data_IF_631759180332
#
_entry.id   IF_631759180332
#
_cell.length_a   1.000
_cell.length_b   1.000
_cell.length_c   1.000
_cell.angle_alpha   90.00
_cell.angle_beta   90.00
_cell.angle_gamma   90.00
#
_symmetry.space_group_name_H-M   'P 1'
#
loop_
_entity.id
_entity.type
_entity.pdbx_description
1 polymer ?
#
# COMPACT_ATOMS: atom_id res chain seq x y z
N UNK A 1 5.43 26.68 -0.01
CA UNK A 1 4.13 25.49 -0.93
C UNK A 1 5.46 24.22 -1.10
N UNK A 2 5.39 23.55 -0.06
CA UNK A 2 6.13 22.09 -0.67
C UNK A 2 5.05 21.61 -1.66
N UNK A 3 5.42 21.13 -2.91
CA UNK A 3 4.63 20.38 -3.77
C UNK A 3 5.19 18.99 -3.16
N UNK A 4 3.41 18.59 -2.32
CA UNK A 4 3.57 17.51 -2.02
C UNK A 4 2.86 16.00 -2.90
N UNK A 5 3.81 15.50 -3.56
CA UNK A 5 4.33 15.28 -4.81
C UNK A 5 3.23 13.50 -4.17
N UNK A 6 1.98 13.56 -4.83
CA UNK A 6 1.00 12.04 -3.91
C UNK A 6 1.94 11.46 -5.07
N UNK A 7 2.63 10.48 -4.98
CA UNK A 7 3.33 9.38 -5.90
C UNK A 7 3.68 9.26 -6.87
N UNK A 8 4.29 7.87 -7.29
CA UNK A 8 5.13 8.02 -8.39
C UNK A 8 4.70 8.96 -9.58
N UNK A 9 5.37 9.98 -10.40
CA UNK A 9 5.20 11.02 -11.18
C UNK A 9 5.58 9.84 -12.89
N UNK A 10 4.54 9.45 -13.34
CA UNK A 10 4.67 8.60 -14.40
C UNK A 10 3.72 6.81 -14.34
N UNK A 11 3.68 6.52 -15.50
CA UNK A 11 1.74 5.73 -15.46
C UNK A 11 2.31 4.56 -14.90
N UNK A 12 3.07 4.06 -13.92
CA UNK A 12 3.05 2.93 -13.51
C UNK A 12 3.52 3.06 -11.97
N UNK A 13 3.29 3.06 -11.20
CA UNK A 13 3.67 3.00 -9.67
C UNK A 13 3.80 1.10 -9.29
N UNK A 14 4.70 0.97 -9.04
CA UNK A 14 5.35 -0.28 -8.61
C UNK A 14 5.81 -0.10 -7.45
N UNK A 15 6.07 -1.72 -6.74
CA UNK A 15 7.02 -1.58 -5.64
C UNK A 15 8.25 -2.83 -5.61
N UNK A 16 8.92 -2.55 -5.00
CA UNK A 16 9.88 -3.54 -4.92
C UNK A 16 10.54 -4.10 -3.25
N UNK A 17 10.23 -5.04 -2.78
CA UNK A 17 10.58 -6.01 -1.43
C UNK A 17 11.53 -6.76 -1.01
N UNK A 18 12.31 -6.65 -0.41
CA UNK A 18 13.63 -6.72 0.10
C UNK A 18 13.34 -7.36 1.66
N UNK A 19 14.13 -8.60 2.10
CA UNK A 19 14.44 -8.77 3.65
C UNK A 19 14.06 -8.16 4.47
N UNK A 20 14.49 -6.74 4.36
CA UNK A 20 14.12 -5.64 5.46
C UNK A 20 13.55 -4.50 5.03
N UNK A 21 13.00 -4.28 3.77
CA UNK A 21 12.87 -3.11 3.25
C UNK A 21 11.93 -3.11 1.77
N UNK A 22 11.25 -1.95 1.86
CA UNK A 22 10.02 -2.06 0.33
C UNK A 22 10.20 -1.09 0.04
N UNK A 23 10.79 -0.81 -1.27
CA UNK A 23 10.55 0.90 -2.13
C UNK A 23 9.31 0.74 -3.08
N UNK A 24 9.18 2.36 -3.14
CA UNK A 24 8.26 2.50 -4.36
C UNK A 24 9.08 2.93 -5.33
N UNK A 25 8.84 2.08 -6.61
CA UNK A 25 9.36 2.26 -8.04
C UNK A 25 8.54 2.73 -8.78
N UNK A 26 9.13 2.95 -10.06
CA UNK A 26 8.28 2.69 -11.23
C UNK A 26 8.14 0.90 -11.74
N UNK A 27 6.82 0.43 -11.91
CA UNK A 27 6.55 -0.75 -12.24
C UNK A 27 4.94 -1.10 -11.99
N UNK A 28 4.71 -2.34 -12.33
CA UNK A 28 3.77 -2.80 -11.82
C UNK A 28 3.29 -3.27 -10.76
N UNK A 29 2.13 -2.82 -10.07
CA UNK A 29 1.82 -3.13 -8.70
C UNK A 29 1.91 -1.54 -7.66
N UNK A 30 0.52 -1.03 -7.62
CA UNK A 30 0.28 0.24 -7.15
C UNK A 30 1.15 0.53 -5.73
N UNK A 31 1.94 1.16 -5.34
CA UNK A 31 2.17 1.80 -4.10
C UNK A 31 1.97 3.26 -4.15
N UNK A 32 1.13 3.53 -3.54
CA UNK A 32 0.50 4.84 -3.65
C UNK A 32 0.89 5.42 -1.82
N UNK A 33 0.79 6.88 -1.59
CA UNK A 33 0.47 7.42 0.13
C UNK A 33 -0.81 6.90 0.84
N UNK A 34 -0.19 6.58 1.86
CA UNK A 34 -1.52 6.26 2.98
C UNK A 34 -2.33 7.21 3.04
N UNK A 35 -3.10 7.96 2.33
CA UNK A 35 -3.86 9.29 2.82
C UNK A 35 -5.59 8.73 1.95
N UNK A 36 -6.04 9.15 2.69
CA UNK A 36 -7.88 9.16 2.48
C UNK A 36 -8.72 10.49 2.16
N UNK A 37 -9.01 10.28 1.00
CA UNK A 37 -9.65 11.63 0.44
C UNK A 37 -10.95 11.33 1.33
N UNK A 38 -11.39 12.74 1.44
CA UNK A 38 -12.90 12.95 1.61
C UNK A 38 -13.59 13.69 0.83
N UNK A 39 -14.85 12.72 0.45
CA UNK A 39 -16.22 12.73 -0.45
C UNK A 39 -16.86 13.37 -0.38
N UNK A 40 -17.93 14.34 -0.52
CA UNK A 40 -19.70 14.30 -0.76
C UNK A 40 -20.19 12.71 -0.88
N UNK A 41 -21.43 12.70 -0.44
CA UNK A 41 -22.23 11.83 -0.22
C UNK A 41 -23.00 11.68 -2.03
N UNK A 42 -22.69 10.48 -2.63
CA UNK A 42 -23.39 9.83 -3.81
C UNK A 42 -23.74 8.41 -4.12
N UNK A 43 -24.36 7.99 -5.24
CA UNK A 43 -24.61 6.40 -5.02
C UNK A 43 -23.79 5.37 -5.19
N UNK A 44 -21.94 5.92 -5.24
CA UNK A 44 -20.96 5.14 -4.86
C UNK A 44 -20.36 5.28 -3.78
N UNK A 45 -20.78 6.48 -2.60
CA UNK A 45 -20.05 6.83 -1.97
C UNK A 45 -21.24 7.09 -0.77
N UNK A 46 -22.07 6.36 -0.22
CA UNK A 46 -22.94 6.66 0.77
C UNK A 46 -22.49 6.99 2.26
N UNK A 47 -23.23 7.47 2.98
CA UNK A 47 -23.02 7.79 4.71
C UNK A 47 -22.15 6.75 5.29
N UNK A 48 -22.15 5.43 4.73
CA UNK A 48 -21.83 4.49 5.70
C UNK A 48 -19.91 4.41 5.40
N UNK A 49 -20.19 4.38 4.01
CA UNK A 49 -18.34 4.27 3.12
C UNK A 49 -17.69 5.94 3.86
N UNK A 50 -18.51 6.81 3.87
CA UNK A 50 -17.83 8.69 4.51
C UNK A 50 -17.05 8.07 5.89
N UNK A 51 -18.52 7.51 6.39
CA UNK A 51 -18.27 7.17 8.07
C UNK A 51 -16.80 5.92 8.22
N UNK A 52 -16.44 4.88 7.45
CA UNK A 52 -15.71 4.01 7.12
C UNK A 52 -14.09 4.88 7.02
N UNK A 53 -14.52 5.82 5.85
CA UNK A 53 -13.49 6.71 5.38
C UNK A 53 -12.71 7.41 6.46
N UNK A 54 -13.48 8.39 7.29
CA UNK A 54 -13.48 8.74 8.07
C UNK A 54 -12.64 8.45 9.45
N UNK A 55 -12.79 7.19 9.81
CA UNK A 55 -11.89 6.27 10.80
C UNK A 55 -10.83 5.81 10.20
N UNK A 56 -10.67 4.77 9.10
CA UNK A 56 -9.31 4.66 8.16
C UNK A 56 -8.90 5.98 8.28
N UNK A 57 -9.29 7.38 7.61
CA UNK A 57 -7.89 8.41 7.75
C UNK A 57 -7.52 8.83 9.52
N UNK A 58 -8.18 8.73 10.07
CA UNK A 58 -8.31 9.19 11.75
C UNK A 58 -7.07 8.18 12.61
N UNK A 59 -7.10 7.07 11.74
CA UNK A 59 -6.27 5.99 12.30
C UNK A 59 -4.74 5.96 11.73
N UNK A 60 -5.09 6.36 9.94
CA UNK A 60 -3.53 6.88 9.15
C UNK A 60 -2.85 7.80 9.69
N UNK A 61 -3.68 8.65 10.04
CA UNK A 61 -3.39 10.47 10.92
C UNK A 61 -2.70 10.40 11.86
N UNK A 62 -3.02 9.24 12.93
CA UNK A 62 -2.62 8.92 14.50
C UNK A 62 -1.24 8.73 14.62
N UNK A 63 -0.41 7.94 13.18
CA UNK A 63 0.57 6.97 12.96
C UNK A 63 1.43 7.89 12.85
N UNK A 64 2.61 8.35 14.30
CA UNK A 64 3.60 9.16 13.65
C UNK A 64 5.06 8.68 13.12
N UNK A 65 5.36 10.12 12.31
CA UNK A 65 6.75 10.06 10.83
C UNK A 65 7.42 8.83 11.29
N UNK A 66 8.00 8.17 10.00
CA UNK A 66 8.81 7.07 10.60
C UNK A 66 10.07 7.78 10.51
N UNK A 67 10.96 7.37 11.60
CA UNK A 67 12.33 8.18 12.20
C UNK A 67 13.25 7.71 10.84
N UNK A 68 13.41 7.16 10.02
CA UNK A 68 14.09 6.82 9.10
C UNK A 68 13.75 7.28 8.02
N UNK A 69 12.76 8.84 7.84
CA UNK A 69 12.17 9.36 6.59
C UNK A 69 11.48 8.86 5.72
N UNK A 70 11.23 7.58 5.89
CA UNK A 70 9.89 7.03 5.01
C UNK A 70 8.84 6.94 5.13
N UNK A 71 8.04 7.09 3.62
CA UNK A 71 6.76 7.19 3.66
C UNK A 71 5.59 5.99 3.98
N UNK A 72 4.91 6.41 4.85
CA UNK A 72 3.62 5.43 5.07
C UNK A 72 3.06 5.15 3.80
N UNK A 73 2.55 4.26 3.08
CA UNK A 73 2.34 4.10 1.84
C UNK A 73 1.05 2.78 2.34
N UNK A 74 0.33 2.85 1.17
CA UNK A 74 -0.40 1.36 0.76
C UNK A 74 0.61 0.53 -0.54
N UNK A 75 0.79 -0.80 -0.16
CA UNK A 75 1.43 -1.72 -0.71
C UNK A 75 0.79 -2.76 -1.56
N UNK A 76 -0.07 -2.63 -2.62
CA UNK A 76 -1.23 -3.78 -3.22
C UNK A 76 -0.40 -4.64 -4.08
N UNK A 77 -0.26 -6.10 -3.33
CA UNK A 77 0.13 -7.25 -3.89
C UNK A 77 -1.22 -8.14 -4.06
N UNK A 78 -0.40 -8.84 -4.99
CA UNK A 78 -1.82 -10.34 -5.81
C UNK A 78 -2.47 -10.00 -4.56
N UNK A 79 -2.32 -11.05 -3.36
CA UNK A 79 -2.45 -11.72 -1.87
C UNK A 79 -3.29 -10.35 -1.28
N UNK A 80 -3.86 -9.09 -1.96
CA UNK A 80 -4.16 -8.08 -1.28
C UNK A 80 -3.23 -6.69 -0.81
N UNK A 81 -3.88 -5.51 0.32
CA UNK A 81 -3.34 -4.70 0.48
C UNK A 81 -2.74 -4.59 2.04
N UNK A 82 -1.67 -4.28 2.03
CA UNK A 82 -1.12 -3.51 3.92
C UNK A 82 -0.78 -2.44 3.74
N UNK A 83 -0.42 -2.00 4.77
CA UNK A 83 0.07 -0.43 5.01
C UNK A 83 1.78 -1.24 5.29
N UNK A 84 2.84 -0.28 4.71
CA UNK A 84 4.09 -0.55 5.01
C UNK A 84 4.90 0.82 5.31
N UNK A 85 5.92 1.29 5.66
CA UNK A 85 6.82 2.14 5.50
C UNK A 85 7.86 1.84 4.51
N UNK A 86 7.71 2.92 3.30
CA UNK A 86 8.68 3.15 2.13
C UNK A 86 9.40 3.86 1.90
N UNK A 87 10.41 3.50 1.12
CA UNK A 87 11.61 4.30 0.86
C UNK A 87 10.95 4.58 -1.02
N UNK A 88 10.53 6.28 -1.31
CA UNK A 88 10.27 6.25 -2.52
C UNK A 88 11.45 6.75 -3.35
N UNK A 89 12.19 6.12 -4.22
CA UNK A 89 13.61 6.15 -4.97
C UNK A 89 13.18 5.90 -6.50
N UNK A 90 13.55 6.34 -7.37
CA UNK A 90 13.53 6.14 -8.66
C UNK A 90 13.93 4.93 -8.89
N UNK A 91 15.22 4.47 -8.57
CA UNK A 91 15.81 2.93 -8.30
C UNK A 91 15.48 2.33 -7.59
N UNK A 92 14.67 1.26 -7.83
CA UNK A 92 14.22 0.07 -7.03
C UNK A 92 15.77 -0.94 -7.01
N UNK A 93 16.35 -1.20 -5.84
CA UNK A 93 17.50 -2.43 -5.42
C UNK A 93 17.88 -3.29 -6.46
N UNK A 94 18.49 -3.74 -7.05
CA UNK A 94 18.61 -4.79 -7.78
C UNK A 94 18.04 -5.88 -6.84
N UNK A 95 17.83 -7.25 -7.58
CA UNK A 95 16.96 -8.00 -6.75
C UNK A 95 15.96 -8.15 -6.01
N UNK A 96 14.94 -7.16 -5.77
CA UNK A 96 13.82 -7.16 -5.21
C UNK A 96 12.56 -7.55 -5.81
N UNK A 97 11.69 -8.34 -4.92
CA UNK A 97 10.57 -9.28 -4.99
C UNK A 97 9.73 -8.01 -5.54
N UNK A 98 8.88 -7.73 -6.77
CA UNK A 98 7.57 -7.18 -7.40
C UNK A 98 6.13 -7.44 -7.64
N UNK A 99 5.55 -7.46 -7.95
CA UNK A 99 3.95 -7.66 -8.19
C UNK A 99 4.13 -9.29 -9.01
N UNK A 100 5.03 -9.01 -9.90
CA UNK A 100 4.97 -10.40 -10.79
C UNK A 100 5.67 -11.75 -10.16
N UNK A 101 6.14 -11.65 -9.18
CA UNK A 101 7.20 -12.67 -9.07
C UNK A 101 6.47 -13.74 -8.33
N UNK A 102 7.26 -15.08 -7.53
CA UNK A 102 6.56 -15.95 -7.01
C UNK A 102 5.73 -15.02 -5.80
N UNK A 103 4.75 -15.37 -6.08
CA UNK A 103 3.57 -15.29 -4.27
C UNK A 103 3.99 -15.82 -3.27
N UNK A 104 4.98 -16.92 -3.16
CA UNK A 104 5.20 -17.63 -1.95
C UNK A 104 6.18 -17.18 -1.04
N UNK A 105 7.05 -16.57 -2.51
CA UNK A 105 8.08 -16.10 -2.02
C UNK A 105 8.48 -14.02 -1.34
N UNK A 106 7.10 -13.63 -2.26
CA UNK A 106 6.62 -12.60 -1.96
C UNK A 106 5.87 -12.39 -0.76
N UNK A 107 5.59 -13.29 -0.47
CA UNK A 107 4.47 -13.02 0.72
C UNK A 107 5.54 -13.32 1.95
N UNK A 108 6.42 -14.07 1.28
CA UNK A 108 7.86 -14.59 3.02
C UNK A 108 8.60 -13.55 2.82
N UNK A 109 8.58 -12.91 1.86
CA UNK A 109 9.53 -10.84 2.42
C UNK A 109 9.11 -10.30 2.92
N UNK A 110 7.39 -10.12 2.12
CA UNK A 110 6.77 -9.06 2.83
C UNK A 110 6.60 -9.67 4.50
N UNK A 111 6.43 -11.15 4.82
CA UNK A 111 6.30 -11.40 6.18
C UNK A 111 4.77 -11.54 6.24
N UNK A 112 3.76 -11.55 4.84
CA UNK A 112 2.49 -11.86 4.90
C UNK A 112 2.50 -12.86 5.59
N UNK A 113 1.22 -13.09 6.34
CA UNK A 113 0.64 -14.33 7.35
C UNK A 113 -0.58 -14.96 6.25
N UNK A 114 -0.10 -16.19 5.29
CA UNK A 114 -1.03 -16.50 4.78
C UNK A 114 -2.49 -16.53 5.55
N UNK A 115 -2.93 -15.41 5.15
CA UNK A 115 -4.71 -15.39 6.10
C UNK A 115 -5.68 -15.59 5.11
N UNK A 116 -5.80 -16.36 4.35
CA UNK A 116 -7.65 -16.31 3.72
C UNK A 116 -7.70 -17.86 3.47
N UNK A 117 -8.18 -18.39 4.52
CA UNK A 117 -9.51 -18.92 4.43
C UNK A 117 -9.93 -17.80 4.43
N UNK A 118 -11.02 -17.50 2.80
CA UNK A 118 -11.63 -16.82 2.62
C UNK A 118 -13.41 -17.15 3.62
N UNK A 119 -13.75 -15.74 3.13
CA UNK A 119 -15.39 -15.44 3.88
C UNK A 119 -16.06 -16.55 2.59
N UNK A 120 -15.55 -17.00 1.88
CA UNK A 120 -16.34 -18.05 0.98
C UNK A 120 -16.23 -19.77 1.48
N UNK A 121 -14.91 -19.72 2.12
CA UNK A 121 -14.90 -21.00 2.91
C UNK A 121 -15.50 -20.96 4.24
N UNK A 122 -15.96 -19.90 4.72
CA UNK A 122 -16.85 -20.05 5.85
C UNK A 122 -18.11 -20.20 6.06
N UNK A 123 -18.68 -20.55 4.22
CA UNK A 123 -19.98 -20.60 3.94
C UNK A 123 -20.20 -22.25 3.36
N UNK A 124 -19.50 -23.08 3.53
CA UNK A 124 -19.13 -24.48 2.90
C UNK A 124 -19.31 -25.23 4.04
#
# INVERSE_FOLDING_TARGET
MENNVIGCVGKMCGFSAFTKEVACSGGNGSCWSAVMLEADESPFHDKSLQEATAIIRKALNSIPADPDGRKLSFVHTPNGTLLAWVTHSEDAPSGGLGYYDDQNELAKVLRIRKSFETAADAAR
#
